data_IF_330093230214
#
_entry.id   IF_330093230214
#
_cell.length_a   1.000
_cell.length_b   1.000
_cell.length_c   1.000
_cell.angle_alpha   90.00
_cell.angle_beta   90.00
_cell.angle_gamma   90.00
#
_symmetry.space_group_name_H-M   'P 1'
#
loop_
_entity.id
_entity.type
_entity.pdbx_description
1 polymer ?
#
# COMPACT_ATOMS: atom_id res chain seq x y z
N UNK A 1 14.41 -29.53 -16.03
CA UNK A 1 13.87 -30.22 -16.65
C UNK A 1 12.84 -29.90 -16.91
N UNK A 2 12.17 -30.65 -17.69
CA UNK A 2 11.52 -30.44 -19.20
C UNK A 2 10.54 -29.41 -18.61
N UNK A 3 10.06 -29.18 -19.56
CA UNK A 3 8.65 -28.43 -19.63
C UNK A 3 7.12 -29.08 -18.97
N UNK A 4 6.55 -29.30 -18.39
CA UNK A 4 5.48 -30.21 -18.75
C UNK A 4 4.61 -30.55 -19.85
N UNK A 5 4.83 -29.45 -20.46
CA UNK A 5 4.15 -29.07 -22.41
C UNK A 5 5.01 -30.64 -22.86
N UNK A 6 6.95 -30.98 -22.53
CA UNK A 6 7.01 -31.43 -23.70
C UNK A 6 7.30 -33.04 -22.73
N UNK A 7 6.62 -33.23 -21.77
CA UNK A 7 6.11 -35.34 -20.99
C UNK A 7 5.53 -35.50 -21.84
N UNK A 8 5.71 -36.74 -22.54
CA UNK A 8 4.40 -38.09 -23.08
C UNK A 8 3.33 -38.22 -21.83
N UNK A 9 2.40 -38.63 -22.37
CA UNK A 9 1.09 -38.87 -20.92
C UNK A 9 1.79 -39.89 -20.19
N UNK A 10 2.28 -41.05 -20.52
CA UNK A 10 2.54 -41.71 -19.28
C UNK A 10 3.83 -41.11 -18.64
N UNK A 11 4.60 -40.14 -19.15
CA UNK A 11 5.52 -39.65 -18.25
C UNK A 11 4.52 -38.34 -17.27
N UNK A 12 3.73 -38.23 -17.89
CA UNK A 12 2.51 -37.02 -16.99
C UNK A 12 1.96 -37.99 -16.05
N UNK A 13 1.45 -38.72 -16.44
CA UNK A 13 0.46 -39.93 -15.11
C UNK A 13 1.96 -40.73 -14.31
N UNK A 14 2.57 -40.78 -14.45
CA UNK A 14 3.84 -41.25 -13.52
C UNK A 14 3.92 -39.89 -12.59
N UNK A 15 4.54 -38.49 -13.32
CA UNK A 15 4.49 -37.71 -12.27
C UNK A 15 3.28 -37.20 -11.60
N UNK A 16 2.36 -37.24 -11.86
CA UNK A 16 0.63 -36.82 -11.18
C UNK A 16 0.53 -37.81 -10.29
N UNK A 17 1.35 -39.52 -10.43
CA UNK A 17 1.01 -40.18 -9.07
C UNK A 17 2.11 -40.31 -7.84
N UNK A 18 3.24 -39.64 -8.62
CA UNK A 18 4.20 -38.77 -7.39
C UNK A 18 3.87 -37.47 -6.63
N UNK A 19 3.43 -36.71 -7.59
CA UNK A 19 2.47 -35.46 -7.00
C UNK A 19 1.50 -35.59 -5.68
N UNK A 20 0.40 -36.85 -5.90
CA UNK A 20 -0.86 -37.11 -5.10
C UNK A 20 0.07 -37.87 -3.81
N UNK A 21 1.34 -38.76 -3.97
CA UNK A 21 1.63 -39.25 -2.85
C UNK A 21 2.29 -37.80 -1.93
N UNK A 22 2.88 -36.76 -2.61
CA UNK A 22 3.45 -35.96 -2.15
C UNK A 22 2.51 -34.82 -1.37
N UNK A 23 0.96 -34.46 -2.13
CA UNK A 23 0.04 -33.70 -1.58
C UNK A 23 -0.25 -34.95 -0.57
N UNK A 24 -0.91 -36.24 -0.49
CA UNK A 24 -1.20 -36.81 0.77
C UNK A 24 -0.51 -36.39 1.49
N UNK A 25 0.98 -36.56 1.81
CA UNK A 25 1.63 -36.78 2.99
C UNK A 25 1.52 -35.28 3.41
N UNK A 26 1.44 -34.22 2.59
CA UNK A 26 1.32 -33.19 2.98
C UNK A 26 0.16 -32.81 4.04
N UNK A 27 -1.44 -33.03 3.29
CA UNK A 27 -2.69 -33.40 4.06
C UNK A 27 -2.29 -33.58 5.09
N UNK A 28 -1.74 -34.85 5.53
CA UNK A 28 -1.80 -35.88 6.66
C UNK A 28 -0.66 -34.93 7.73
N UNK A 29 -0.36 -34.15 7.33
CA UNK A 29 0.47 -33.08 8.53
C UNK A 29 -0.70 -31.70 8.97
N UNK A 30 -1.71 -32.14 8.82
CA UNK A 30 -2.61 -30.88 9.07
C UNK A 30 -1.66 -29.69 9.66
N UNK A 31 -1.39 -29.07 8.49
CA UNK A 31 -0.65 -27.26 9.01
C UNK A 31 -2.04 -26.53 8.80
N UNK A 32 -1.43 -25.85 9.93
CA UNK A 32 -2.33 -24.56 9.90
C UNK A 32 -1.17 -23.14 9.59
N UNK A 33 -1.36 -22.85 8.55
CA UNK A 33 -0.25 -21.98 7.80
C UNK A 33 -1.16 -21.30 7.20
N UNK A 34 -0.55 -19.79 6.95
CA UNK A 34 -1.71 -18.52 6.36
C UNK A 34 -0.10 -17.48 5.59
N UNK A 35 -0.58 -17.66 4.64
CA UNK A 35 0.61 -17.11 3.27
C UNK A 35 -0.46 -15.97 3.04
N UNK A 36 -1.28 -15.24 3.54
CA UNK A 36 -2.27 -14.28 2.88
C UNK A 36 -1.96 -13.12 3.01
N UNK A 37 -1.00 -12.71 4.37
CA UNK A 37 -0.73 -11.41 5.37
C UNK A 37 0.36 -10.63 4.31
N UNK A 38 0.25 -9.93 3.97
CA UNK A 38 0.78 -8.61 3.31
C UNK A 38 1.08 -7.66 4.13
N UNK A 39 1.58 -8.06 5.55
CA UNK A 39 1.95 -7.11 6.71
C UNK A 39 3.41 -7.11 7.13
N UNK A 40 4.18 -6.79 7.78
CA UNK A 40 5.39 -6.72 8.26
C UNK A 40 5.34 -8.15 9.72
N UNK A 41 6.43 -8.59 9.55
CA UNK A 41 6.49 -9.39 10.84
C UNK A 41 7.15 -8.55 12.23
N UNK A 42 7.15 -9.55 13.37
CA UNK A 42 7.40 -8.98 14.30
C UNK A 42 8.20 -8.24 14.48
N UNK A 43 9.96 -8.70 14.05
CA UNK A 43 10.99 -8.38 14.21
C UNK A 43 11.19 -7.24 13.22
N UNK A 44 10.33 -7.15 12.03
CA UNK A 44 10.11 -5.76 11.65
C UNK A 44 9.71 -4.44 12.26
N UNK A 45 8.70 -4.79 13.10
CA UNK A 45 7.85 -3.81 13.32
C UNK A 45 8.91 -3.38 14.97
N UNK A 46 9.68 -4.38 15.09
CA UNK A 46 10.50 -4.22 16.91
C UNK A 46 11.34 -2.81 16.32
N UNK A 47 12.58 -3.30 14.84
CA UNK A 47 12.82 -1.90 13.77
C UNK A 47 12.66 -0.74 14.59
N UNK A 48 11.50 -0.29 14.34
CA UNK A 48 10.57 0.95 15.18
C UNK A 48 10.28 1.13 16.68
N UNK A 49 10.67 0.35 17.39
CA UNK A 49 10.32 0.67 19.15
C UNK A 49 10.59 1.59 19.17
N UNK A 50 11.84 2.40 19.15
CA UNK A 50 11.99 3.96 20.16
C UNK A 50 11.51 5.30 18.83
N UNK A 51 10.59 4.95 18.11
CA UNK A 51 9.69 6.00 17.65
C UNK A 51 8.46 6.23 18.29
N UNK A 52 8.06 5.13 19.61
CA UNK A 52 6.80 5.08 20.38
C UNK A 52 7.35 6.08 21.69
N UNK A 53 8.29 6.64 21.77
CA UNK A 53 9.18 7.40 23.55
C UNK A 53 9.72 8.86 22.39
N UNK A 54 10.26 8.85 21.30
CA UNK A 54 10.70 9.86 20.60
C UNK A 54 10.52 11.43 21.21
N UNK A 55 8.55 11.60 21.49
CA UNK A 55 8.75 12.61 22.20
C UNK A 55 8.82 12.96 23.90
N UNK A 56 9.45 11.68 24.54
CA UNK A 56 9.01 11.92 26.18
C UNK A 56 10.26 13.04 26.46
N UNK A 57 10.76 13.67 25.37
CA UNK A 57 12.11 14.44 26.02
C UNK A 57 11.89 16.07 25.47
N UNK A 58 10.42 16.09 26.04
CA UNK A 58 9.94 17.86 25.68
C UNK A 58 10.14 17.80 23.82
N UNK A 59 10.59 17.18 23.27
CA UNK A 59 11.02 17.04 21.55
C UNK A 59 9.56 17.85 20.83
N UNK A 60 8.76 18.37 20.89
CA UNK A 60 7.51 18.91 20.44
C UNK A 60 8.16 20.07 19.50
N UNK A 61 9.10 20.64 19.24
CA UNK A 61 9.55 21.89 18.63
C UNK A 61 9.62 21.03 17.26
N UNK A 62 9.25 21.43 15.69
CA UNK A 62 9.54 21.11 14.96
C UNK A 62 10.52 22.27 14.86
N UNK A 63 11.45 21.81 13.02
CA UNK A 63 12.79 22.38 12.90
C UNK A 63 12.39 24.16 12.51
N UNK A 64 11.01 24.57 12.81
CA UNK A 64 11.12 26.10 12.47
C UNK A 64 10.59 26.72 13.65
N UNK A 65 10.20 25.76 14.57
CA UNK A 65 10.07 26.04 16.11
C UNK A 65 8.44 26.35 16.43
N UNK A 66 7.99 25.73 15.25
CA UNK A 66 6.31 25.37 15.60
C UNK A 66 6.00 24.25 16.31
N UNK A 67 5.35 24.57 17.75
CA UNK A 67 5.22 23.51 18.64
C UNK A 67 3.97 22.60 18.07
N UNK A 68 4.18 21.61 17.61
CA UNK A 68 3.46 20.40 17.01
C UNK A 68 2.25 19.99 18.31
N UNK A 69 1.83 20.05 19.28
CA UNK A 69 0.92 19.99 19.74
C UNK A 69 0.01 20.94 19.78
N UNK A 70 0.33 21.82 18.96
CA UNK A 70 -1.25 22.80 18.74
C UNK A 70 -1.80 22.78 17.03
N UNK A 71 -2.56 23.51 16.77
CA UNK A 71 -3.11 23.50 15.81
C UNK A 71 -2.27 24.14 14.51
N UNK A 72 -2.06 23.65 13.41
CA UNK A 72 -1.33 24.82 12.39
C UNK A 72 -1.27 23.60 11.21
N UNK A 73 0.25 23.68 10.66
CA UNK A 73 0.49 22.87 9.42
C UNK A 73 -0.40 22.01 8.19
N UNK A 74 -1.21 22.79 7.41
CA UNK A 74 -1.86 21.67 7.04
C UNK A 74 -1.66 20.85 6.22
N UNK A 75 -0.37 21.58 5.60
CA UNK A 75 0.98 20.80 4.26
C UNK A 75 1.40 19.36 5.35
N UNK A 76 1.54 19.50 6.71
CA UNK A 76 2.64 18.67 7.33
C UNK A 76 3.56 19.78 7.33
N UNK A 77 4.55 18.65 9.20
CA UNK A 77 5.97 19.58 9.30
C UNK A 77 6.92 19.72 7.92
N UNK A 78 7.37 20.63 7.94
CA UNK A 78 8.34 21.06 6.79
C UNK A 78 9.98 20.01 6.86
N UNK A 79 10.34 19.36 8.12
CA UNK A 79 11.28 18.72 8.33
C UNK A 79 10.36 17.09 7.66
N UNK A 80 9.79 16.60 8.18
CA UNK A 80 9.09 15.05 7.21
C UNK A 80 8.50 15.56 5.85
N UNK A 81 8.35 16.54 5.49
CA UNK A 81 8.31 17.16 4.07
C UNK A 81 9.64 16.85 3.08
N UNK A 82 10.73 17.47 3.54
CA UNK A 82 12.45 17.55 3.39
C UNK A 82 12.60 16.66 2.80
N UNK A 83 12.52 15.49 4.04
CA UNK A 83 12.90 14.07 4.52
C UNK A 83 12.74 13.35 3.22
N UNK A 84 11.11 13.41 2.66
CA UNK A 84 10.43 12.40 1.88
C UNK A 84 10.74 13.13 0.60
N UNK A 85 10.85 14.25 0.35
CA UNK A 85 10.92 14.86 -0.79
C UNK A 85 12.26 14.54 -1.42
N UNK A 86 13.96 14.61 -0.54
CA UNK A 86 14.74 13.69 -0.92
C UNK A 86 14.78 12.36 -1.36
N UNK A 87 13.98 11.20 -0.66
CA UNK A 87 13.79 10.13 -0.92
C UNK A 87 13.34 9.60 -2.58
N UNK A 88 12.46 10.64 -2.22
CA UNK A 88 11.50 10.85 -3.79
C UNK A 88 12.26 11.28 -4.49
N UNK A 89 13.15 11.96 -4.48
CA UNK A 89 13.82 12.89 -5.95
C UNK A 89 12.94 13.95 -6.61
N UNK A 90 12.13 14.81 -5.55
CA UNK A 90 11.40 15.83 -6.05
C UNK A 90 11.79 17.25 -4.89
N UNK A 91 10.90 17.92 -4.92
CA UNK A 91 10.80 19.37 -4.25
C UNK A 91 9.49 18.89 -2.76
N UNK A 92 10.26 19.32 -1.82
CA UNK A 92 9.13 19.91 -0.73
C UNK A 92 8.09 20.46 -1.00
N UNK A 93 7.62 21.29 -2.03
CA UNK A 93 6.90 21.93 -2.33
C UNK A 93 5.69 21.60 -3.03
N UNK A 94 6.49 19.92 -3.56
CA UNK A 94 5.52 18.63 -4.16
C UNK A 94 4.89 17.82 -3.52
N UNK A 95 5.61 17.35 -1.85
CA UNK A 95 5.32 16.50 -0.90
C UNK A 95 4.11 17.41 0.42
N UNK A 96 3.37 16.73 0.58
CA UNK A 96 2.15 16.48 1.56
C UNK A 96 2.89 15.48 2.50
N UNK A 97 2.35 15.74 3.54
CA UNK A 97 2.74 14.87 4.87
C UNK A 97 1.36 15.07 5.71
N UNK A 98 0.67 13.67 5.84
CA UNK A 98 -0.54 13.70 6.33
C UNK A 98 -0.75 12.46 7.16
N UNK A 99 -1.99 12.00 7.93
CA UNK A 99 -2.22 11.14 8.90
C UNK A 99 -1.57 9.70 7.83
N UNK A 100 -1.70 8.18 9.19
CA UNK A 100 -1.15 7.03 8.96
C UNK A 100 -1.56 6.41 7.64
N UNK A 101 -2.04 6.89 6.79
CA UNK A 101 -2.83 6.12 5.33
C UNK A 101 -2.77 7.45 4.48
N UNK A 102 -1.86 6.39 3.27
CA UNK A 102 -2.20 7.12 1.72
C UNK A 102 -3.64 6.56 1.12
N UNK A 103 -4.00 5.30 1.52
CA UNK A 103 -5.17 5.03 0.93
C UNK A 103 -6.35 6.06 1.61
N UNK A 104 -6.76 6.89 2.01
CA UNK A 104 -7.09 7.42 2.96
C UNK A 104 -7.43 9.07 2.03
N UNK A 105 -5.99 9.43 1.51
CA UNK A 105 -5.42 10.44 0.51
C UNK A 105 -6.13 10.11 -0.72
N UNK A 106 -5.63 8.67 -1.29
CA UNK A 106 -6.51 8.83 -2.83
C UNK A 106 -7.86 8.59 -2.39
N UNK A 107 -8.75 8.18 -1.66
CA UNK A 107 -10.22 7.91 -1.32
C UNK A 107 -10.66 9.25 -1.34
N UNK A 108 -9.91 10.14 -0.39
CA UNK A 108 -10.89 11.76 -0.26
C UNK A 108 -9.96 12.43 -1.44
N UNK A 109 -9.03 12.14 -2.34
CA UNK A 109 -8.59 12.80 -4.07
C UNK A 109 -9.88 12.36 -4.96
N UNK A 110 -10.37 10.85 -5.22
CA UNK A 110 -11.23 10.34 -5.57
C UNK A 110 -12.46 11.06 -5.30
N UNK A 111 -13.01 11.31 -3.75
CA UNK A 111 -14.28 12.16 -3.51
C UNK A 111 -14.06 13.44 -4.28
N UNK A 112 -13.33 14.03 -3.84
CA UNK A 112 -13.20 15.62 -4.16
C UNK A 112 -13.64 15.30 -5.71
N UNK A 113 -12.65 14.72 -6.49
CA UNK A 113 -13.06 14.64 -7.95
C UNK A 113 -14.57 14.82 -8.23
N UNK A 114 -15.47 13.40 -7.49
CA UNK A 114 -16.55 13.34 -7.79
C UNK A 114 -17.57 14.56 -7.41
N UNK A 115 -17.54 15.30 -6.27
CA UNK A 115 -18.02 16.08 -5.89
C UNK A 115 -17.52 17.52 -6.18
N UNK A 116 -16.18 17.79 -6.82
CA UNK A 116 -16.00 18.91 -7.12
C UNK A 116 -15.33 18.62 -8.65
N UNK A 117 -15.29 20.15 -9.28
CA UNK A 117 -14.47 20.61 -10.71
C UNK A 117 -13.33 20.63 -9.86
N UNK A 118 -12.42 19.67 -10.48
CA UNK A 118 -10.91 19.27 -10.49
C UNK A 118 -9.99 21.16 -11.12
N UNK A 119 -8.88 21.30 -11.14
CA UNK A 119 -8.30 22.30 -11.88
C UNK A 119 -8.50 22.35 -13.39
N UNK A 120 -8.93 23.15 -14.23
CA UNK A 120 -8.64 22.33 -15.73
C UNK A 120 -10.43 21.80 -15.84
N UNK A 121 -11.03 21.39 -14.76
CA UNK A 121 -12.09 20.42 -15.39
C UNK A 121 -13.40 21.36 -15.68
N UNK A 122 -14.21 20.92 -16.56
CA UNK A 122 -15.47 21.74 -16.68
C UNK A 122 -16.60 21.54 -16.05
N UNK A 123 -16.39 20.58 -15.08
CA UNK A 123 -17.43 20.12 -13.80
C UNK A 123 -16.98 18.76 -13.62
N UNK A 124 -17.33 18.47 -11.99
CA UNK A 124 -17.19 17.43 -11.20
C UNK A 124 -17.06 15.87 -11.99
N UNK A 125 -16.48 15.18 -12.10
CA UNK A 125 -16.90 13.84 -12.66
C UNK A 125 -18.10 13.17 -11.66
N UNK A 126 -18.68 13.52 -10.51
CA UNK A 126 -19.81 13.26 -10.46
C UNK A 126 -20.94 13.58 -11.21
N UNK A 127 -20.68 14.72 -12.52
CA UNK A 127 -21.96 15.09 -13.58
C UNK A 127 -21.23 14.28 -14.77
N UNK A 128 -20.55 13.59 -14.55
CA UNK A 128 -20.48 12.94 -16.20
C UNK A 128 -21.29 11.50 -16.59
N UNK A 129 -21.60 11.16 -17.80
CA UNK A 129 -22.74 10.33 -17.98
C UNK A 129 -22.15 8.69 -17.28
N UNK A 130 -20.87 8.85 -17.72
CA UNK A 130 -19.79 7.23 -17.47
C UNK A 130 -18.77 7.58 -17.10
N UNK A 131 -18.00 7.45 -16.05
CA UNK A 131 -16.68 6.91 -15.60
C UNK A 131 -15.58 5.98 -15.87
N UNK A 132 -14.83 6.21 -16.10
CA UNK A 132 -13.56 4.73 -16.37
C UNK A 132 -12.72 5.25 -15.89
N UNK A 133 -12.08 3.79 -15.28
CA UNK A 133 -10.86 3.83 -14.70
C UNK A 133 -9.64 3.08 -15.52
N UNK A 134 -8.76 3.03 -16.11
CA UNK A 134 -7.59 2.17 -16.58
C UNK A 134 -7.09 2.06 -15.18
N UNK A 135 -7.04 0.24 -14.93
CA UNK A 135 -6.50 -0.36 -13.81
C UNK A 135 -5.77 -1.64 -14.43
N UNK A 136 -4.59 -1.63 -14.45
CA UNK A 136 -3.39 -2.85 -14.51
C UNK A 136 -3.73 -3.91 -13.86
N UNK A 137 -3.63 -5.28 -14.64
CA UNK A 137 -3.28 -6.29 -13.66
C UNK A 137 -2.42 -7.33 -14.08
N UNK A 138 -2.11 -8.23 -12.93
CA UNK A 138 -2.23 -8.08 -11.74
C UNK A 138 -1.83 -6.99 -10.47
N UNK A 139 -3.13 -6.68 -10.52
CA UNK A 139 -2.90 -5.19 -9.72
C UNK A 139 -3.14 -5.58 -7.70
N UNK A 140 -3.81 -4.02 -7.19
CA UNK A 140 -3.53 -3.67 -5.71
C UNK A 140 -5.29 -3.86 -6.03
N UNK A 141 -5.64 -4.84 -4.95
CA UNK A 141 -7.41 -5.14 -4.54
C UNK A 141 -8.06 -3.62 -3.88
N UNK A 142 -7.34 -3.26 -3.03
CA UNK A 142 -7.89 -2.15 -2.39
C UNK A 142 -8.02 -0.42 -3.08
N UNK A 143 -7.12 -0.58 -4.42
CA UNK A 143 -7.41 0.13 -5.49
C UNK A 143 -8.83 0.09 -6.17
N UNK A 144 -9.06 -1.44 -6.60
CA UNK A 144 -10.49 -1.65 -7.18
C UNK A 144 -11.56 -1.18 -6.45
N UNK A 145 -11.46 -1.37 -5.16
CA UNK A 145 -12.24 -1.13 -4.08
C UNK A 145 -12.97 0.24 -4.36
N UNK A 146 -11.64 0.91 -4.54
CA UNK A 146 -11.69 2.48 -4.51
C UNK A 146 -12.69 3.62 -5.99
N UNK A 147 -11.98 2.53 -7.18
CA UNK A 147 -12.46 2.98 -8.27
C UNK A 147 -13.88 2.23 -8.86
N UNK A 148 -14.50 1.06 -8.69
CA UNK A 148 -15.37 0.75 -8.61
C UNK A 148 -16.62 1.08 -8.49
#
# INVERSE_FOLDING_TARGET
MLSFQEYSVEQLQSLQAELNQQYSKAKSADLKLDMTRGKPCREQLDLSNELSTVLSDHNYLSAEGIDARNYGCPEGLAEMRALFADLLGTKQENVIASGNSSLNLMYDTVARAMLFALPGAARPWGKEEKIRFICPVPGYDRHFFLTN
#
